data_IF_468659745977
#
_entry.id   IF_468659745977
#
_cell.length_a   1.000
_cell.length_b   1.000
_cell.length_c   1.000
_cell.angle_alpha   90.00
_cell.angle_beta   90.00
_cell.angle_gamma   90.00
#
_symmetry.space_group_name_H-M   'P 1'
#
loop_
_entity.id
_entity.type
_entity.pdbx_description
1 polymer ?
#
# COMPACT_ATOMS: atom_id res chain seq x y z
N UNK A 1 2.39 17.18 36.94
CA UNK A 1 3.37 16.50 35.66
C UNK A 1 3.40 17.02 34.42
N UNK A 2 2.25 16.98 33.40
CA UNK A 2 2.22 17.50 32.24
C UNK A 2 2.51 18.69 31.67
N UNK A 3 1.58 19.53 32.58
CA UNK A 3 1.86 20.97 31.96
C UNK A 3 3.43 21.97 32.27
N UNK A 4 4.19 20.90 32.76
CA UNK A 4 5.42 21.66 33.48
C UNK A 4 6.12 21.54 32.25
N UNK A 5 5.81 20.46 31.47
CA UNK A 5 6.39 20.07 30.14
C UNK A 5 6.25 20.69 28.83
N UNK A 6 5.12 21.97 29.01
CA UNK A 6 4.72 22.32 27.83
C UNK A 6 5.84 23.61 28.31
N UNK A 7 6.59 24.01 28.67
CA UNK A 7 7.44 25.04 29.27
C UNK A 7 9.06 24.99 28.58
N UNK A 8 9.06 23.15 28.72
CA UNK A 8 10.29 23.24 27.85
C UNK A 8 10.09 22.81 26.46
N UNK A 9 10.72 23.25 25.78
CA UNK A 9 10.72 23.64 24.25
C UNK A 9 10.50 21.53 23.70
N UNK A 10 9.96 21.47 22.33
CA UNK A 10 10.06 20.14 22.10
C UNK A 10 11.28 19.48 21.91
N UNK A 11 11.13 18.27 22.48
CA UNK A 11 12.14 17.31 22.55
C UNK A 11 12.87 16.60 21.27
N UNK A 12 14.09 16.55 21.39
CA UNK A 12 14.96 16.54 19.69
C UNK A 12 14.58 14.83 19.78
N UNK A 13 13.67 13.76 20.03
CA UNK A 13 13.51 13.02 20.02
C UNK A 13 12.39 12.47 19.82
N UNK A 14 11.65 11.66 18.53
CA UNK A 14 10.81 11.30 17.36
C UNK A 14 9.55 10.58 18.83
N UNK A 15 9.81 9.63 19.11
CA UNK A 15 8.91 8.85 20.07
C UNK A 15 8.46 9.56 21.73
N UNK A 16 9.58 10.06 21.77
CA UNK A 16 9.25 10.97 23.19
C UNK A 16 8.14 12.17 22.80
N UNK A 17 8.61 12.95 21.97
CA UNK A 17 7.96 13.95 21.36
C UNK A 17 6.63 14.05 21.12
N UNK A 18 6.37 12.71 20.17
CA UNK A 18 5.19 12.55 19.74
C UNK A 18 4.22 12.11 21.11
N UNK A 19 4.86 10.53 21.89
CA UNK A 19 3.96 10.04 22.86
C UNK A 19 3.61 10.77 23.91
N UNK A 20 4.71 11.73 24.51
CA UNK A 20 4.51 11.98 25.70
C UNK A 20 4.56 13.68 25.86
N UNK A 21 4.85 14.39 24.65
CA UNK A 21 4.61 15.79 24.75
C UNK A 21 3.90 16.44 23.46
N UNK A 22 3.01 15.50 23.39
CA UNK A 22 1.68 15.90 22.42
C UNK A 22 0.86 16.96 23.14
N UNK A 23 0.94 18.31 21.91
CA UNK A 23 -0.15 19.14 22.78
C UNK A 23 -1.78 18.80 23.01
N UNK A 24 -2.00 18.22 23.85
CA UNK A 24 -3.25 17.73 24.00
C UNK A 24 -4.38 19.11 25.02
N UNK A 25 -5.39 18.57 24.40
CA UNK A 25 -6.24 19.42 25.80
C UNK A 25 -6.25 18.49 26.67
N UNK A 26 -7.58 18.63 27.32
CA UNK A 26 -8.08 17.97 28.98
C UNK A 26 -8.78 16.44 28.84
N UNK A 27 -9.09 16.30 27.17
CA UNK A 27 -9.89 14.95 26.42
C UNK A 27 -8.57 13.86 26.17
N UNK A 28 -7.19 14.32 26.21
CA UNK A 28 -6.13 13.90 25.87
C UNK A 28 -5.60 13.68 24.54
N UNK A 29 -6.28 14.68 23.21
CA UNK A 29 -6.27 15.07 22.24
C UNK A 29 -6.07 16.25 21.71
N UNK A 30 -5.09 16.28 20.47
CA UNK A 30 -5.06 17.43 20.42
C UNK A 30 -5.92 18.20 19.55
N UNK A 31 -6.15 19.53 20.08
CA UNK A 31 -7.45 20.24 20.17
C UNK A 31 -8.02 20.67 18.79
N UNK A 32 -6.92 21.10 18.16
CA UNK A 32 -7.43 21.39 16.50
C UNK A 32 -6.57 21.16 15.51
N UNK A 33 -7.22 20.85 14.30
CA UNK A 33 -6.40 20.41 13.03
C UNK A 33 -5.17 21.20 12.58
N UNK A 34 -5.18 22.90 12.68
CA UNK A 34 -4.03 23.39 12.70
C UNK A 34 -2.61 23.35 13.87
N UNK A 35 -3.42 23.50 15.11
CA UNK A 35 -1.94 22.38 16.05
C UNK A 35 -1.58 21.28 15.53
N UNK A 36 -2.40 20.48 15.18
CA UNK A 36 -1.85 19.03 14.75
C UNK A 36 -0.90 19.23 13.85
N UNK A 37 -1.20 20.20 12.78
CA UNK A 37 -0.54 20.07 11.50
C UNK A 37 0.48 20.49 11.36
N UNK A 38 0.83 21.62 12.55
CA UNK A 38 2.22 22.11 12.87
C UNK A 38 2.90 21.79 13.51
N UNK A 39 2.44 20.96 14.77
CA UNK A 39 3.48 20.20 15.55
C UNK A 39 3.55 18.63 14.67
N UNK A 40 2.78 18.25 13.62
CA UNK A 40 3.35 16.75 13.10
C UNK A 40 4.51 17.57 12.13
N UNK A 41 4.37 18.41 11.20
CA UNK A 41 5.18 18.98 10.60
C UNK A 41 6.55 19.53 11.44
N UNK A 42 6.39 19.49 12.49
CA UNK A 42 7.89 20.34 13.77
C UNK A 42 8.42 18.62 14.08
N UNK A 43 7.49 18.16 14.37
CA UNK A 43 8.30 16.42 14.82
C UNK A 43 8.72 15.50 12.71
N UNK A 44 8.34 15.86 12.12
CA UNK A 44 8.64 15.41 10.63
C UNK A 44 10.36 16.08 10.19
N UNK A 45 10.26 16.86 11.16
CA UNK A 45 11.78 17.93 11.02
C UNK A 45 13.22 17.46 11.62
N UNK A 46 12.17 16.38 13.36
CA UNK A 46 13.62 15.68 13.99
C UNK A 46 14.40 14.73 13.05
N UNK A 47 15.98 15.13 13.15
CA UNK A 47 16.38 14.29 12.81
C UNK A 47 17.27 13.10 13.08
N UNK A 48 17.63 11.70 12.50
CA UNK A 48 17.77 10.86 13.43
C UNK A 48 19.08 10.84 14.20
N UNK A 49 19.08 10.53 15.55
CA UNK A 49 20.10 10.68 16.46
C UNK A 49 21.37 10.01 16.21
N UNK A 50 22.64 11.07 16.47
CA UNK A 50 24.18 10.84 15.41
C UNK A 50 24.75 9.66 16.10
N UNK A 51 24.00 8.91 17.03
CA UNK A 51 24.50 7.46 18.05
C UNK A 51 24.36 6.39 16.94
N UNK A 52 22.66 6.54 16.45
CA UNK A 52 22.19 5.70 16.17
C UNK A 52 22.56 4.59 15.31
N UNK A 53 23.72 5.21 14.15
CA UNK A 53 24.54 4.53 12.80
C UNK A 53 25.31 3.10 13.69
N UNK A 54 26.08 3.44 15.35
CA UNK A 54 26.62 2.14 16.11
C UNK A 54 25.71 1.61 16.27
N UNK A 55 24.55 1.63 16.63
CA UNK A 55 22.92 0.64 17.25
C UNK A 55 23.27 -0.23 16.12
N UNK A 56 22.36 0.47 15.10
CA UNK A 56 22.54 -0.13 13.33
C UNK A 56 23.73 -1.50 13.28
N UNK A 57 24.60 -0.52 12.95
CA UNK A 57 25.62 -1.66 12.62
C UNK A 57 26.41 -2.66 13.24
N UNK A 58 26.07 -2.79 15.15
CA UNK A 58 26.34 -3.75 15.56
C UNK A 58 24.93 -4.40 15.82
N UNK A 59 23.84 -3.92 15.04
CA UNK A 59 23.00 -5.34 14.57
C UNK A 59 22.91 -5.80 13.85
N UNK A 60 23.38 -5.25 12.67
CA UNK A 60 23.53 -5.39 11.52
C UNK A 60 24.61 -6.65 11.52
N UNK A 61 25.67 -6.66 12.42
CA UNK A 61 26.67 -7.64 12.86
C UNK A 61 26.53 -8.69 13.19
N UNK A 62 25.57 -8.70 14.18
CA UNK A 62 25.17 -9.59 14.96
C UNK A 62 24.45 -10.47 14.40
N UNK A 63 24.02 -10.72 13.24
CA UNK A 63 23.49 -11.72 12.20
C UNK A 63 24.90 -12.38 11.56
N UNK A 64 25.39 -13.44 12.00
CA UNK A 64 26.31 -14.41 11.66
C UNK A 64 26.41 -15.92 11.68
N UNK A 65 25.25 -15.92 12.39
CA UNK A 65 25.20 -17.25 12.25
C UNK A 65 24.62 -18.08 10.36
N UNK A 66 25.23 -19.46 10.18
CA UNK A 66 24.89 -19.62 8.65
C UNK A 66 23.38 -19.79 8.32
N UNK A 67 22.69 -19.95 9.12
CA UNK A 67 21.15 -19.81 8.90
C UNK A 67 20.52 -18.30 8.88
N UNK A 68 21.64 -17.47 9.45
CA UNK A 68 21.15 -15.59 9.27
C UNK A 68 20.92 -15.66 8.06
N UNK A 69 19.83 -14.39 7.61
CA UNK A 69 19.80 -13.77 5.86
C UNK A 69 19.65 -12.59 6.73
N UNK A 70 20.36 -11.73 6.11
CA UNK A 70 19.91 -10.00 5.76
C UNK A 70 20.00 -9.44 4.79
N UNK A 71 18.89 -8.96 4.37
CA UNK A 71 18.68 -8.12 3.21
C UNK A 71 18.15 -6.81 3.52
N UNK A 72 18.36 -5.80 2.28
CA UNK A 72 17.90 -4.38 2.78
C UNK A 72 16.88 -4.42 1.26
N UNK A 73 15.76 -3.28 1.75
CA UNK A 73 14.57 -3.01 0.69
C UNK A 73 14.70 -1.50 0.80
N UNK A 74 14.08 -0.65 -0.30
CA UNK A 74 13.66 0.85 -0.53
C UNK A 74 12.36 0.62 -0.14
N UNK A 75 11.40 2.00 0.93
CA UNK A 75 10.35 2.19 0.29
C UNK A 75 10.27 3.18 -0.91
N UNK A 76 9.41 2.22 -1.73
CA UNK A 76 8.66 2.46 -3.41
C UNK A 76 7.63 3.55 -3.10
N UNK A 77 6.95 3.71 -1.81
CA UNK A 77 6.15 4.44 -1.37
C UNK A 77 5.62 4.94 0.15
N UNK A 78 5.04 5.92 0.46
CA UNK A 78 5.06 6.72 1.99
C UNK A 78 4.37 4.88 2.91
N UNK A 79 5.24 4.76 4.02
CA UNK A 79 4.49 4.29 5.09
C UNK A 79 4.04 4.65 6.76
N UNK A 80 3.32 4.01 6.48
CA UNK A 80 2.60 4.24 7.96
C UNK A 80 2.26 2.55 8.59
N UNK A 81 3.43 2.52 9.65
CA UNK A 81 3.13 1.81 10.89
C UNK A 81 2.77 1.84 11.93
N UNK A 82 2.05 1.60 12.26
CA UNK A 82 1.37 1.56 13.68
C UNK A 82 -0.03 2.00 13.83
N UNK A 83 -0.34 2.32 12.46
CA UNK A 83 -1.89 3.31 12.72
C UNK A 83 -3.12 2.84 13.48
N UNK A 84 -2.73 1.75 14.02
CA UNK A 84 -4.00 1.29 15.18
C UNK A 84 -3.66 1.20 16.59
N UNK A 85 -2.44 2.12 16.95
CA UNK A 85 -2.06 2.17 18.17
C UNK A 85 -2.73 3.37 18.84
N UNK A 86 -3.04 3.73 20.11
CA UNK A 86 -3.30 4.88 20.74
C UNK A 86 -3.06 5.69 20.21
N UNK A 87 -3.04 6.72 20.52
CA UNK A 87 -2.18 8.38 19.84
C UNK A 87 -3.39 9.25 20.42
N UNK A 88 -2.59 10.40 20.74
CA UNK A 88 -3.20 12.04 20.49
C UNK A 88 -2.87 12.51 19.38
N UNK A 89 -3.24 11.46 18.68
CA UNK A 89 -3.36 12.05 16.84
C UNK A 89 -4.45 11.45 15.99
N UNK A 90 -5.08 10.23 17.22
CA UNK A 90 -5.84 9.65 16.41
C UNK A 90 -5.96 8.25 15.48
N UNK A 91 -4.23 8.53 14.62
CA UNK A 91 -3.73 7.73 14.04
C UNK A 91 -1.78 7.71 14.75
N UNK A 92 -1.93 6.08 14.73
CA UNK A 92 -0.71 5.85 15.72
C UNK A 92 0.61 5.85 14.94
N UNK A 93 1.32 5.71 15.40
CA UNK A 93 2.42 5.34 15.01
C UNK A 93 3.80 4.53 15.13
N UNK A 94 4.42 3.86 14.59
CA UNK A 94 5.67 2.38 15.23
C UNK A 94 6.56 2.97 15.39
N UNK A 95 7.89 3.69 15.92
CA UNK A 95 9.04 3.79 16.07
C UNK A 95 9.71 3.43 17.17
N UNK A 96 10.79 3.05 16.56
CA UNK A 96 11.75 2.52 17.87
C UNK A 96 12.02 3.08 19.10
N UNK A 97 11.96 2.85 20.11
CA UNK A 97 11.79 3.45 21.55
C UNK A 97 13.18 4.47 21.76
N UNK A 98 14.00 3.93 21.47
CA UNK A 98 15.68 4.00 22.00
C UNK A 98 15.69 5.07 21.25
N UNK A 99 15.57 5.32 19.75
CA UNK A 99 16.52 5.74 18.84
C UNK A 99 15.44 7.39 18.41
N UNK A 100 13.83 6.91 18.27
CA UNK A 100 13.34 7.47 17.29
C UNK A 100 12.50 7.40 16.44
N UNK A 101 13.42 6.11 15.48
CA UNK A 101 13.47 5.99 13.81
C UNK A 101 12.41 5.28 13.70
N UNK A 102 12.13 5.08 12.36
CA UNK A 102 10.66 3.95 12.12
C UNK A 102 11.45 2.70 12.18
N UNK A 103 10.70 1.83 12.93
CA UNK A 103 10.35 0.29 12.57
C UNK A 103 9.60 -0.48 12.08
N UNK A 104 9.71 -1.56 11.44
CA UNK A 104 8.55 -2.17 11.13
C UNK A 104 8.69 -3.97 11.77
N UNK A 105 7.74 -3.69 12.99
CA UNK A 105 7.85 -4.84 13.83
C UNK A 105 7.78 -6.01 12.41
N UNK A 106 8.70 -6.94 13.59
CA UNK A 106 8.36 -8.62 13.03
C UNK A 106 7.95 -9.19 13.17
N UNK A 107 6.31 -9.16 14.05
CA UNK A 107 4.82 -9.39 13.85
C UNK A 107 4.40 -9.45 12.62
N UNK A 108 4.43 -7.82 12.31
CA UNK A 108 3.98 -7.25 11.02
C UNK A 108 4.16 -8.01 9.69
N UNK A 109 6.04 -7.84 10.15
CA UNK A 109 6.50 -8.64 8.77
C UNK A 109 6.16 -9.85 8.54
N UNK A 110 5.98 -10.89 10.12
CA UNK A 110 5.73 -12.69 10.33
C UNK A 110 4.13 -12.43 9.55
N UNK A 111 3.13 -11.81 9.84
CA UNK A 111 2.07 -11.83 9.63
C UNK A 111 1.43 -11.55 8.37
N UNK A 112 2.44 -10.65 7.88
CA UNK A 112 2.32 -10.32 6.21
C UNK A 112 2.62 -11.77 5.22
N UNK A 113 4.24 -11.88 5.52
CA UNK A 113 4.72 -13.41 5.15
C UNK A 113 3.25 -14.15 4.67
N UNK A 114 2.87 -14.58 6.54
CA UNK A 114 2.16 -15.58 6.61
C UNK A 114 0.50 -15.70 5.75
N UNK A 115 0.01 -14.29 5.59
CA UNK A 115 -0.82 -14.11 4.68
C UNK A 115 -0.88 -14.09 3.09
N UNK A 116 -0.07 -13.60 3.10
CA UNK A 116 0.44 -13.66 1.20
C UNK A 116 1.09 -15.22 0.73
N UNK A 117 1.76 -16.09 1.57
CA UNK A 117 1.20 -17.43 1.97
C UNK A 117 0.53 -17.92 1.42
N UNK A 118 -0.54 -18.14 2.33
CA UNK A 118 -1.57 -19.00 2.32
C UNK A 118 -2.46 -18.50 1.05
N UNK A 119 -2.42 -16.92 0.67
CA UNK A 119 -3.48 -16.36 -0.45
C UNK A 119 -3.02 -16.76 -1.69
N UNK A 120 -1.51 -16.37 -1.99
CA UNK A 120 -0.95 -16.79 -3.47
C UNK A 120 -0.19 -18.38 -3.63
N UNK A 121 0.18 -18.64 -2.87
CA UNK A 121 0.79 -20.05 -2.92
C UNK A 121 -0.28 -21.25 -2.54
N UNK A 122 -1.72 -21.24 -1.38
CA UNK A 122 -1.96 -22.11 -0.89
C UNK A 122 -2.95 -22.76 -2.02
N UNK A 123 -3.98 -24.04 -1.70
CA UNK A 123 -4.89 -24.74 -2.52
C UNK A 123 -5.64 -23.43 -2.63
N UNK A 124 -6.24 -23.99 -4.19
CA UNK A 124 -7.94 -23.08 -4.44
C UNK A 124 -9.21 -23.29 -3.57
N UNK A 125 -8.83 -24.46 -3.24
CA UNK A 125 -9.81 -25.30 -2.21
C UNK A 125 -9.35 -25.64 -0.78
N UNK A 126 -9.24 -25.20 -0.35
CA UNK A 126 -8.70 -25.03 1.18
C UNK A 126 -9.35 -25.98 2.21
N UNK A 127 -10.19 -26.35 2.01
CA UNK A 127 -11.30 -27.64 2.58
C UNK A 127 -11.16 -28.89 2.36
N UNK A 128 -10.97 -28.92 0.93
CA UNK A 128 -10.68 -30.62 0.58
C UNK A 128 -9.01 -30.95 1.28
N UNK A 129 -9.25 -31.69 1.02
CA UNK A 129 -7.50 -32.59 2.13
C UNK A 129 -6.52 -32.63 1.38
N UNK A 130 -5.43 -32.74 1.79
CA UNK A 130 -4.22 -32.85 1.17
C UNK A 130 -4.30 -33.65 0.07
N UNK A 131 -4.46 -34.99 0.70
CA UNK A 131 -4.91 -36.49 -0.57
C UNK A 131 -5.77 -36.56 -1.00
N UNK A 132 -6.75 -35.82 -1.36
CA UNK A 132 -7.88 -35.74 -2.62
C UNK A 132 -7.55 -34.11 -3.16
N UNK A 133 -6.17 -33.78 -3.20
CA UNK A 133 -5.73 -32.84 -4.01
C UNK A 133 -5.09 -33.71 -5.55
N UNK A 134 -5.02 -33.11 -6.59
CA UNK A 134 -4.54 -33.38 -7.87
C UNK A 134 -3.54 -32.63 -8.14
N UNK A 135 -2.52 -32.69 -9.39
CA UNK A 135 -1.72 -32.13 -9.45
C UNK A 135 -1.00 -30.84 -8.89
N UNK A 136 -0.85 -29.35 -9.74
CA UNK A 136 -0.07 -28.84 -8.94
C UNK A 136 -1.05 -28.13 -7.77
N UNK A 137 -2.03 -28.78 -7.43
CA UNK A 137 -3.14 -28.19 -6.14
C UNK A 137 -2.47 -29.14 -4.96
N UNK A 138 -1.96 -30.41 -5.03
CA UNK A 138 -1.33 -31.15 -4.72
C UNK A 138 0.29 -30.29 -3.16
N UNK A 139 0.86 -29.85 -4.27
CA UNK A 139 2.05 -29.22 -3.72
C UNK A 139 1.38 -27.80 -3.56
N UNK A 140 0.32 -27.23 -3.85
CA UNK A 140 0.22 -25.65 -2.87
C UNK A 140 -0.52 -26.30 -1.80
N UNK A 141 -1.15 -27.17 -1.34
CA UNK A 141 -1.44 -27.71 -0.14
C UNK A 141 -0.56 -27.66 0.90
N UNK A 142 0.52 -27.47 1.02
CA UNK A 142 2.61 -27.41 1.45
C UNK A 142 1.97 -26.13 2.37
N UNK A 143 1.51 -25.00 1.07
CA UNK A 143 1.52 -23.56 1.59
C UNK A 143 0.55 -23.36 2.48
N UNK A 144 -0.70 -23.93 2.67
CA UNK A 144 -1.77 -23.53 3.09
C UNK A 144 -1.63 -23.19 4.60
N UNK A 145 -2.56 -22.28 4.81
CA UNK A 145 -2.23 -21.69 6.44
C UNK A 145 -3.28 -22.58 7.18
N UNK A 146 -3.43 -22.16 8.28
CA UNK A 146 -4.33 -23.26 9.20
C UNK A 146 -6.09 -22.73 8.71
N UNK A 147 -6.62 -23.96 8.54
CA UNK A 147 -7.95 -23.72 8.54
C UNK A 147 -8.89 -23.75 9.38
N UNK A 148 -9.39 -22.13 9.72
CA UNK A 148 -10.28 -22.42 10.94
C UNK A 148 -12.10 -22.52 10.79
N UNK A 149 -13.09 -23.22 11.06
CA UNK A 149 -14.61 -23.17 11.41
C UNK A 149 -15.04 -22.65 12.65
N UNK A 150 -15.37 -20.83 12.39
CA UNK A 150 -16.01 -20.61 13.34
C UNK A 150 -14.69 -20.17 14.25
N UNK A 151 -14.52 -20.60 15.61
CA UNK A 151 -13.70 -20.71 16.74
C UNK A 151 -12.78 -21.24 16.56
N UNK A 152 -12.98 -22.48 16.26
CA UNK A 152 -11.67 -23.63 16.45
C UNK A 152 -11.16 -23.91 14.96
N UNK A 153 -9.99 -24.77 15.69
CA UNK A 153 -8.58 -24.72 14.58
C UNK A 153 -9.22 -25.91 14.18
N UNK A 154 -9.38 -26.12 12.90
CA UNK A 154 -10.03 -27.42 12.23
C UNK A 154 -8.83 -28.26 11.61
N UNK A 155 -8.36 -27.84 10.91
CA UNK A 155 -6.89 -28.56 10.29
C UNK A 155 -5.76 -27.40 10.61
N UNK A 156 -4.28 -28.07 11.04
CA UNK A 156 -3.23 -27.68 10.82
C UNK A 156 -2.63 -26.96 9.40
N UNK A 157 -2.20 -26.10 9.06
CA UNK A 157 -1.02 -25.57 7.70
C UNK A 157 0.07 -26.46 7.69
N UNK A 158 -0.20 -26.67 5.92
CA UNK A 158 0.57 -27.50 5.29
C UNK A 158 2.07 -27.14 6.10
N UNK A 159 3.17 -28.30 5.40
CA UNK A 159 4.22 -28.60 5.83
C UNK A 159 5.16 -27.46 5.52
N UNK A 160 5.43 -26.81 4.23
CA UNK A 160 5.91 -25.62 4.10
C UNK A 160 5.45 -24.24 5.33
N UNK A 161 4.63 -24.33 5.00
CA UNK A 161 3.91 -23.23 6.06
C UNK A 161 4.10 -23.64 7.47
N UNK A 162 3.94 -24.72 7.79
CA UNK A 162 3.98 -24.49 9.35
C UNK A 162 5.58 -25.28 9.54
N UNK A 163 6.30 -25.49 8.66
CA UNK A 163 8.00 -25.27 8.83
C UNK A 163 8.31 -23.25 8.63
N UNK A 164 7.72 -22.52 8.43
CA UNK A 164 8.38 -21.10 8.37
C UNK A 164 7.50 -20.54 9.67
N UNK A 165 6.14 -20.75 9.75
CA UNK A 165 5.42 -19.97 10.74
C UNK A 165 4.74 -20.26 11.90
N UNK A 166 4.67 -22.18 12.13
CA UNK A 166 4.61 -23.38 13.04
C UNK A 166 3.05 -23.61 12.94
N UNK A 167 2.53 -24.40 14.25
CA UNK A 167 0.94 -24.60 13.39
C UNK A 167 0.96 -24.46 15.41
N UNK A 168 -1.00 -24.32 15.64
CA UNK A 168 -1.44 -24.71 17.16
C UNK A 168 -2.14 -25.95 16.91
N UNK A 169 -2.42 -26.57 17.67
CA UNK A 169 -3.28 -27.81 17.77
C UNK A 169 -4.55 -27.91 16.32
N UNK A 170 -5.00 -28.97 16.32
CA UNK A 170 -6.12 -29.02 15.37
C UNK A 170 -6.76 -30.24 15.75
N UNK A 171 -8.38 -29.94 15.55
CA UNK A 171 -9.61 -30.92 15.47
C UNK A 171 -9.27 -32.13 14.62
N UNK A 172 -8.41 -32.38 13.43
CA UNK A 172 -8.18 -32.87 12.34
C UNK A 172 -6.89 -33.61 12.27
N UNK A 173 -6.25 -33.33 13.92
CA UNK A 173 -5.18 -33.70 13.57
C UNK A 173 -4.38 -35.47 13.74
N UNK A 174 -5.28 -36.00 14.51
CA UNK A 174 -5.48 -37.55 14.12
C UNK A 174 -5.55 -38.33 13.09
N UNK A 175 -6.42 -37.23 12.07
CA UNK A 175 -6.98 -38.18 10.81
C UNK A 175 -5.66 -37.64 10.05
N UNK A 176 -5.40 -36.88 9.98
CA UNK A 176 -4.03 -36.17 9.29
C UNK A 176 -2.80 -36.92 9.71
N UNK A 177 -2.39 -37.44 11.02
CA UNK A 177 -1.38 -38.11 11.46
C UNK A 177 -1.45 -39.63 10.68
N UNK A 178 -2.51 -40.09 11.03
CA UNK A 178 -3.01 -41.69 10.66
C UNK A 178 -2.48 -41.47 9.02
N UNK A 179 -2.49 -40.39 7.95
CA UNK A 179 -2.11 -40.55 6.19
C UNK A 179 -0.68 -40.22 6.10
N UNK A 180 0.16 -40.06 7.38
CA UNK A 180 1.71 -39.32 7.55
C UNK A 180 1.63 -38.32 7.30
N UNK A 181 1.34 -37.23 7.85
CA UNK A 181 1.54 -35.86 7.96
C UNK A 181 1.89 -35.34 9.02
N UNK A 182 2.58 -34.15 8.98
CA UNK A 182 2.84 -33.83 10.24
C UNK A 182 2.01 -32.76 11.21
N UNK A 183 1.45 -33.52 12.47
CA UNK A 183 0.61 -32.29 13.04
C UNK A 183 0.88 -32.08 14.37
N UNK A 184 -0.25 -31.79 14.81
CA UNK A 184 0.01 -30.22 16.58
C UNK A 184 0.88 -29.30 16.58
N UNK A 185 0.87 -28.92 17.79
CA UNK A 185 1.44 -27.73 18.38
C UNK A 185 2.82 -27.69 17.73
N UNK A 186 3.89 -26.67 17.30
CA UNK A 186 4.81 -26.45 16.48
C UNK A 186 4.92 -25.25 16.59
N UNK A 187 6.41 -24.71 16.74
CA UNK A 187 7.30 -23.68 16.68
C UNK A 187 7.41 -23.14 15.81
N UNK A 188 7.37 -22.13 14.73
CA UNK A 188 8.06 -21.73 13.40
C UNK A 188 9.71 -22.04 13.32
N UNK A 189 10.23 -22.32 12.38
CA UNK A 189 11.32 -22.42 12.30
C UNK A 189 12.16 -21.04 11.96
N UNK A 190 11.50 -19.82 11.44
CA UNK A 190 12.17 -18.87 11.22
C UNK A 190 11.79 -17.61 12.38
N UNK A 191 12.71 -17.13 12.77
CA UNK A 191 12.55 -15.58 13.44
C UNK A 191 12.59 -14.82 12.10
N UNK A 192 11.19 -13.62 12.99
CA UNK A 192 11.09 -12.55 11.86
C UNK A 192 11.79 -11.52 12.58
N UNK A 193 12.84 -10.90 12.80
CA UNK A 193 13.19 -9.46 13.52
C UNK A 193 12.70 -8.61 13.06
N UNK A 194 12.55 -7.19 13.68
CA UNK A 194 12.21 -6.34 13.32
C UNK A 194 12.94 -5.75 11.87
N UNK A 195 12.62 -4.93 11.26
CA UNK A 195 13.34 -4.43 10.49
C UNK A 195 13.80 -2.75 10.82
N UNK A 196 14.76 -3.04 10.68
CA UNK A 196 15.43 -1.49 11.31
C UNK A 196 15.56 -0.49 10.11
N UNK A 197 15.56 0.70 10.19
CA UNK A 197 15.53 1.73 9.48
C UNK A 197 17.14 1.72 9.24
N UNK A 198 17.80 2.40 8.06
CA UNK A 198 19.01 2.06 7.30
C UNK A 198 19.64 3.61 7.54
N UNK A 199 19.96 4.11 8.34
CA UNK A 199 20.77 5.38 8.63
C UNK A 199 21.17 6.15 7.34
N UNK A 200 20.65 6.86 6.78
CA UNK A 200 21.37 7.75 5.41
C UNK A 200 22.03 9.03 6.19
N UNK A 201 23.04 9.99 5.19
CA UNK A 201 23.55 11.06 5.54
C UNK A 201 23.29 12.00 6.04
N UNK A 202 23.77 12.84 6.43
CA UNK A 202 24.01 14.07 7.51
C UNK A 202 22.51 14.88 7.58
N UNK A 203 21.74 14.52 8.33
CA UNK A 203 20.34 15.70 8.04
C UNK A 203 19.51 14.60 7.80
N UNK A 204 19.66 13.36 8.05
CA UNK A 204 18.71 12.18 8.06
C UNK A 204 17.24 12.87 8.43
N UNK A 205 16.28 13.09 7.91
CA UNK A 205 14.96 13.21 8.96
C UNK A 205 13.75 12.06 7.71
N UNK A 206 13.50 10.88 8.22
CA UNK A 206 12.74 10.35 7.73
C UNK A 206 11.42 10.23 7.20
N UNK A 207 10.87 11.01 8.40
CA UNK A 207 9.29 11.39 8.69
C UNK A 207 8.74 12.40 7.48
N UNK A 208 7.87 12.34 7.41
CA UNK A 208 6.84 13.58 6.62
C UNK A 208 5.41 13.29 6.93
N UNK A 209 4.44 14.81 7.36
CA UNK A 209 3.49 14.96 7.44
C UNK A 209 2.20 14.31 5.95
N UNK A 210 1.70 13.75 6.55
CA UNK A 210 0.32 13.41 5.33
C UNK A 210 -1.01 13.98 5.85
N UNK A 211 -1.97 14.12 4.96
CA UNK A 211 -3.25 14.00 5.33
C UNK A 211 -4.36 13.31 4.63
N UNK A 212 -5.23 12.96 5.53
CA UNK A 212 -6.09 11.95 5.10
C UNK A 212 -7.44 12.64 4.55
N UNK A 213 -8.31 13.29 4.05
CA UNK A 213 -9.80 13.49 3.98
C UNK A 213 -11.05 12.65 3.78
N UNK A 214 -11.78 12.65 5.10
CA UNK A 214 -12.64 11.91 5.01
C UNK A 214 -14.16 12.55 4.64
N UNK A 215 -14.81 12.30 3.71
CA UNK A 215 -16.30 13.20 3.06
C UNK A 215 -17.13 12.36 3.41
N UNK A 216 -17.50 11.25 4.34
CA UNK A 216 -18.39 11.02 4.57
C UNK A 216 -18.67 10.91 5.87
N UNK A 217 -18.17 11.39 6.76
CA UNK A 217 -18.10 10.91 8.32
C UNK A 217 -18.79 10.38 8.91
N UNK A 218 -20.37 11.64 8.52
CA UNK A 218 -22.05 10.79 9.93
C UNK A 218 -22.42 9.86 8.89
N UNK A 219 -21.99 9.34 7.57
CA UNK A 219 -22.09 7.99 7.29
C UNK A 219 -21.57 6.84 7.77
N UNK A 220 -20.33 7.01 8.41
CA UNK A 220 -19.56 5.94 9.05
C UNK A 220 -19.59 5.94 10.57
N UNK A 221 -19.79 6.94 10.81
CA UNK A 221 -19.83 7.38 12.42
C UNK A 221 -20.81 6.50 12.93
N UNK A 222 -22.38 6.97 12.18
CA UNK A 222 -23.69 6.23 12.27
C UNK A 222 -23.70 5.09 11.31
N UNK A 223 -23.11 4.06 11.38
CA UNK A 223 -22.83 2.64 11.00
C UNK A 223 -23.95 2.54 9.66
N UNK A 224 -23.64 3.64 9.10
CA UNK A 224 -25.02 3.80 8.07
C UNK A 224 -26.48 3.82 8.47
N UNK A 225 -26.60 4.52 9.88
CA UNK A 225 -27.51 4.95 9.99
C UNK A 225 -28.46 6.64 9.46
N UNK A 226 -27.74 7.34 8.52
CA UNK A 226 -27.33 8.20 8.11
C UNK A 226 -26.98 8.29 6.47
N UNK A 227 -27.63 8.35 5.34
CA UNK A 227 -27.23 8.14 3.77
C UNK A 227 -25.88 8.93 3.50
N UNK A 228 -25.04 8.45 2.93
CA UNK A 228 -23.89 9.24 2.36
C UNK A 228 -23.96 10.27 1.13
N UNK A 229 -23.85 11.38 1.22
CA UNK A 229 -24.34 12.46 0.98
C UNK A 229 -23.09 13.37 0.06
N UNK A 230 -23.00 13.80 -1.20
CA UNK A 230 -21.71 14.40 -1.55
C UNK A 230 -21.68 16.31 -1.20
N UNK A 231 -22.44 16.75 -0.01
CA UNK A 231 -22.06 17.99 0.17
C UNK A 231 -21.83 17.70 1.34
N UNK A 232 -21.40 16.75 2.38
CA UNK A 232 -20.25 16.90 3.36
C UNK A 232 -18.82 17.63 3.41
N UNK A 233 -18.99 18.48 4.36
CA UNK A 233 -17.51 18.97 4.88
C UNK A 233 -16.42 18.17 4.48
N UNK A 234 -15.19 18.04 3.66
CA UNK A 234 -13.88 17.30 4.02
C UNK A 234 -13.29 17.47 4.95
N UNK A 235 -13.24 16.21 6.21
CA UNK A 235 -12.67 16.28 7.48
C UNK A 235 -10.55 16.02 6.86
N UNK A 236 -10.20 16.87 7.39
CA UNK A 236 -8.64 16.60 6.82
C UNK A 236 -7.62 15.98 8.21
N UNK A 237 -7.38 14.93 7.95
CA UNK A 237 -6.90 14.41 9.31
C UNK A 237 -4.96 14.47 9.02
N UNK A 238 -4.31 15.62 9.71
CA UNK A 238 -3.13 15.12 9.45
C UNK A 238 -2.31 13.68 9.87
N UNK A 239 -1.19 13.26 10.03
CA UNK A 239 -1.10 12.40 10.76
C UNK A 239 0.69 12.34 10.18
N UNK A 240 1.75 11.31 10.71
CA UNK A 240 2.97 11.21 10.61
C UNK A 240 2.95 10.19 9.29
N UNK A 241 3.96 9.95 8.32
CA UNK A 241 4.73 8.85 7.57
C UNK A 241 5.86 8.85 7.65
N UNK A 242 6.30 7.37 6.94
CA UNK A 242 7.98 7.48 6.44
C UNK A 242 7.74 8.19 4.96
N UNK A 243 8.97 8.71 4.90
CA UNK A 243 9.28 9.09 3.30
C UNK A 243 9.58 8.22 2.00
N UNK A 244 9.08 8.01 0.83
CA UNK A 244 10.02 7.26 -0.12
C UNK A 244 11.39 6.91 -0.21
N UNK A 245 12.09 6.50 -0.72
CA UNK A 245 13.41 6.26 -0.47
C UNK A 245 14.15 5.85 0.90
N UNK A 246 13.50 5.84 1.95
CA UNK A 246 13.92 5.19 3.61
C UNK A 246 14.34 3.99 3.20
N UNK A 247 15.17 3.27 3.80
CA UNK A 247 15.71 2.15 3.50
C UNK A 247 15.57 0.97 4.74
N UNK A 248 15.00 0.04 4.83
CA UNK A 248 14.86 -0.72 6.23
C UNK A 248 15.86 -1.80 5.96
N UNK A 249 16.73 -2.57 6.72
CA UNK A 249 17.66 -3.64 7.04
C UNK A 249 16.05 -4.78 7.80
N UNK A 250 16.24 -6.15 6.78
CA UNK A 250 15.80 -6.91 7.32
C UNK A 250 16.49 -8.34 7.66
N UNK A 251 15.72 -8.90 8.61
CA UNK A 251 16.93 -10.24 9.45
C UNK A 251 15.65 -11.07 9.23
N UNK A 252 16.27 -12.72 9.33
CA UNK A 252 15.85 -13.59 9.29
C UNK A 252 16.46 -14.90 10.24
N UNK A 253 15.80 -15.20 11.33
CA UNK A 253 17.34 -16.30 11.08
C UNK A 253 16.24 -17.59 11.78
N UNK A 254 17.43 -18.57 11.37
CA UNK A 254 16.64 -20.06 10.96
C UNK A 254 17.14 -21.15 10.74
N UNK A 255 16.98 -22.18 9.86
CA UNK A 255 17.73 -22.95 9.28
C UNK A 255 17.71 -22.64 8.02
N UNK A 256 19.07 -22.27 7.20
CA UNK A 256 19.01 -21.73 6.00
C UNK A 256 18.05 -22.03 4.92
N UNK A 257 17.72 -23.01 4.75
CA UNK A 257 16.76 -23.47 3.68
C UNK A 257 15.37 -22.57 4.02
N UNK A 258 14.93 -22.60 5.07
CA UNK A 258 13.55 -21.90 5.75
C UNK A 258 13.56 -20.36 5.62
N UNK A 259 14.64 -19.51 5.82
CA UNK A 259 15.29 -18.75 5.87
C UNK A 259 15.82 -17.81 4.60
N UNK A 260 15.86 -18.48 3.58
CA UNK A 260 15.95 -18.75 2.19
C UNK A 260 14.46 -18.22 1.42
N UNK A 261 13.47 -19.55 1.82
CA UNK A 261 12.15 -19.29 1.64
C UNK A 261 11.10 -18.31 1.87
N UNK A 262 12.08 -17.91 3.04
CA UNK A 262 11.35 -16.32 4.15
C UNK A 262 11.33 -15.27 3.25
N UNK A 263 13.09 -14.95 2.82
CA UNK A 263 13.17 -14.04 2.80
C UNK A 263 12.55 -14.05 1.33
N UNK A 264 12.60 -14.70 0.61
CA UNK A 264 11.98 -14.95 -1.29
C UNK A 264 10.61 -14.00 -1.33
N UNK A 265 9.52 -15.09 -0.26
CA UNK A 265 8.34 -15.06 0.17
C UNK A 265 8.12 -13.48 0.82
N UNK A 266 8.74 -13.43 1.76
CA UNK A 266 8.32 -11.52 2.32
C UNK A 266 9.18 -10.81 1.34
N UNK A 267 9.89 -10.79 0.96
CA UNK A 267 10.16 -9.54 -0.78
C UNK A 267 8.89 -9.77 -1.39
N UNK A 268 8.99 -10.86 -1.95
CA UNK A 268 7.27 -10.58 -3.11
C UNK A 268 6.03 -10.10 -2.33
N UNK A 269 6.10 -10.60 -1.00
CA UNK A 269 4.92 -9.66 -0.24
C UNK A 269 4.92 -8.15 -0.11
N UNK A 270 6.27 -7.93 0.05
CA UNK A 270 6.57 -6.24 0.51
C UNK A 270 6.33 -5.63 -0.54
N UNK A 271 6.45 -6.06 -1.86
CA UNK A 271 6.68 -5.64 -3.51
C UNK A 271 5.50 -5.05 -4.01
N UNK A 272 4.56 -6.61 -3.36
CA UNK A 272 3.22 -6.28 -4.44
C UNK A 272 2.16 -5.98 -3.17
N UNK A 273 1.92 -6.16 -2.07
CA UNK A 273 1.26 -6.26 -1.15
C UNK A 273 1.43 -4.84 0.00
N UNK A 274 2.52 -4.62 0.24
CA UNK A 274 3.42 -3.73 0.92
C UNK A 274 2.65 -4.12 2.63
N UNK A 275 3.45 -3.23 3.63
CA UNK A 275 3.42 -3.34 5.01
C UNK A 275 2.54 -2.22 5.52
N UNK A 276 2.23 -2.28 6.86
CA UNK A 276 1.42 -1.53 7.55
C UNK A 276 0.19 -0.53 6.71
N UNK A 277 -0.64 0.50 7.32
CA UNK A 277 -1.81 0.58 7.24
C UNK A 277 -1.64 1.42 5.54
N UNK A 278 -2.73 1.65 5.37
CA UNK A 278 -3.80 1.86 3.79
C UNK A 278 -2.90 1.52 2.78
N UNK A 279 -2.51 0.17 2.62
CA UNK A 279 -1.83 -0.33 1.54
C UNK A 279 -2.32 -0.75 0.31
N UNK A 280 -4.17 -0.61 0.38
CA UNK A 280 -4.65 -0.58 -0.62
C UNK A 280 -5.03 0.72 -1.40
N UNK A 281 -4.54 1.64 -0.75
CA UNK A 281 -4.01 3.41 -1.37
C UNK A 281 -3.14 3.19 -1.71
N UNK A 282 -1.51 1.80 -1.45
CA UNK A 282 -0.37 2.46 -2.68
C UNK A 282 0.63 2.18 -1.03
N UNK A 283 0.51 2.38 0.03
CA UNK A 283 0.82 3.19 1.09
C UNK A 283 2.09 1.64 1.32
N UNK A 284 3.71 2.00 2.23
CA UNK A 284 4.35 0.53 2.40
C UNK A 284 4.87 -0.48 1.79
N UNK A 285 5.11 0.26 0.25
CA UNK A 285 5.44 -0.82 -0.56
C UNK A 285 7.23 -0.69 -0.79
N UNK A 286 7.98 -1.79 -0.42
CA UNK A 286 8.84 -2.08 -0.59
C UNK A 286 9.58 -2.85 -1.67
N UNK A 287 10.88 -2.40 -2.65
CA UNK A 287 11.72 -3.13 -3.53
C UNK A 287 13.37 -3.20 -3.23
N UNK A 288 13.82 -4.05 -3.97
CA UNK A 288 14.87 -4.42 -3.68
C UNK A 288 16.12 -2.78 -4.44
N UNK A 289 17.10 -2.41 -3.79
CA UNK A 289 17.39 -1.34 -4.04
C UNK A 289 18.63 -1.43 -5.61
N UNK A 290 17.88 -0.36 -6.34
CA UNK A 290 18.36 -0.35 -7.82
C UNK A 290 17.52 -0.82 -8.42
N UNK A 291 16.27 -1.59 -8.53
CA UNK A 291 14.90 -1.15 -8.92
C UNK A 291 13.72 0.06 -9.03
N UNK A 292 14.08 0.72 -8.59
CA UNK A 292 13.29 2.23 -8.39
C UNK A 292 14.61 3.03 -8.42
N UNK A 293 14.96 4.26 -9.46
CA UNK A 293 14.45 5.15 -9.83
C UNK A 293 13.55 5.40 -10.94
N UNK A 294 13.98 4.73 -11.86
CA UNK A 294 13.50 4.44 -13.13
C UNK A 294 12.24 4.32 -13.76
N UNK A 295 11.71 3.08 -13.01
CA UNK A 295 10.41 2.46 -13.39
C UNK A 295 9.23 3.46 -12.65
N UNK A 296 9.26 3.12 -11.73
CA UNK A 296 8.63 3.61 -11.10
C UNK A 296 8.45 5.68 -10.78
N UNK A 297 9.00 5.91 -11.10
CA UNK A 297 8.90 7.69 -11.19
C UNK A 297 7.90 7.80 -12.67
N UNK A 298 7.70 7.11 -13.81
CA UNK A 298 6.83 6.83 -14.52
C UNK A 298 5.66 6.21 -14.32
N UNK A 299 5.69 5.18 -13.46
CA UNK A 299 4.16 4.34 -13.09
C UNK A 299 3.83 5.00 -11.72
N UNK A 300 4.32 5.94 -10.89
CA UNK A 300 3.34 6.62 -10.14
C UNK A 300 3.42 7.94 -10.68
N UNK A 301 3.85 8.47 -11.30
CA UNK A 301 3.44 9.81 -12.53
C UNK A 301 2.12 9.25 -13.13
N UNK A 302 2.01 7.80 -13.74
CA UNK A 302 1.14 7.50 -14.49
C UNK A 302 0.07 6.93 -13.99
N UNK A 303 0.10 6.08 -12.46
CA UNK A 303 -0.66 6.33 -11.03
C UNK A 303 -1.77 7.34 -10.79
N UNK A 304 -0.94 8.62 -10.24
CA UNK A 304 -1.30 9.57 -9.99
C UNK A 304 -2.10 10.28 -11.68
N UNK A 305 -1.79 9.90 -12.50
CA UNK A 305 -2.77 10.71 -13.50
C UNK A 305 -4.00 9.36 -13.89
N UNK A 306 -4.29 8.51 -13.29
CA UNK A 306 -4.96 7.59 -13.44
C UNK A 306 -6.04 7.38 -12.54
N UNK A 307 -6.24 8.62 -11.57
CA UNK A 307 -7.69 8.93 -10.91
C UNK A 307 -8.47 10.02 -12.54
N UNK A 308 -9.22 9.10 -12.70
CA UNK A 308 -10.06 9.21 -14.16
C UNK A 308 -10.34 10.72 -14.21
N UNK A 309 -9.81 11.66 -14.69
CA UNK A 309 -9.72 13.00 -15.06
C UNK A 309 -11.02 13.18 -16.22
N UNK A 310 -12.24 13.47 -16.20
CA UNK A 310 -12.87 13.46 -17.05
C UNK A 310 -12.32 13.94 -18.60
N UNK A 311 -12.82 13.18 -19.16
CA UNK A 311 -12.31 14.14 -20.81
C UNK A 311 -12.69 15.98 -21.43
N UNK A 312 -11.60 16.85 -21.20
CA UNK A 312 -12.31 17.87 -21.60
C UNK A 312 -12.10 18.16 -23.29
N UNK A 313 -13.39 19.22 -23.23
CA UNK A 313 -13.10 19.65 -24.66
C UNK A 313 -12.03 19.76 -25.11
N UNK A 314 -11.10 19.61 -26.37
CA UNK A 314 -9.89 19.00 -26.85
C UNK A 314 -8.99 17.97 -26.65
N UNK A 315 -9.41 17.38 -25.71
CA UNK A 315 -8.24 16.11 -25.43
C UNK A 315 -9.16 14.90 -26.50
N UNK A 316 -7.80 14.42 -26.96
CA UNK A 316 -7.75 12.83 -28.06
C UNK A 316 -7.68 11.65 -26.75
N UNK A 317 -8.92 11.29 -27.31
CA UNK A 317 -9.44 9.68 -26.55
C UNK A 317 -9.71 8.78 -27.27
N UNK A 318 -9.30 7.71 -27.04
CA UNK A 318 -9.74 6.17 -27.81
C UNK A 318 -11.29 5.86 -27.13
N UNK A 319 -11.97 6.05 -28.88
CA UNK A 319 -13.56 6.25 -28.08
C UNK A 319 -14.22 4.61 -29.51
N UNK A 320 -14.90 4.15 -29.12
CA UNK A 320 -15.58 2.55 -30.14
C UNK A 320 -16.60 3.32 -30.48
N UNK A 321 -16.48 3.26 -31.68
CA UNK A 321 -18.07 3.41 -32.83
C UNK A 321 -19.04 2.43 -31.97
N UNK A 322 -20.23 3.39 -32.11
CA UNK A 322 -21.43 2.52 -31.81
C UNK A 322 -22.21 2.17 -33.49
N UNK A 323 -22.84 1.29 -32.97
CA UNK A 323 -23.78 0.74 -34.16
C UNK A 323 -24.97 1.52 -34.18
N UNK A 324 -25.55 2.45 -33.46
CA UNK A 324 -26.28 3.30 -33.67
C UNK A 324 -25.57 4.57 -34.39
N UNK A 325 -26.59 5.00 -35.26
CA UNK A 325 -26.18 6.07 -35.78
C UNK A 325 -27.21 7.30 -35.64
N UNK A 326 -26.90 8.19 -35.89
CA UNK A 326 -27.63 9.96 -35.77
C UNK A 326 -28.63 9.69 -36.50
N UNK A 327 -29.89 10.65 -36.26
CA UNK A 327 -30.86 10.26 -37.13
C UNK A 327 -31.11 11.20 -38.30
N UNK A 328 -30.26 11.49 -38.45
CA UNK A 328 -28.91 12.09 -39.66
C UNK A 328 -27.84 11.15 -40.24
N UNK A 329 -27.83 10.17 -40.22
CA UNK A 329 -26.85 9.15 -40.74
C UNK A 329 -25.35 9.55 -40.06
N UNK A 330 -25.59 10.00 -38.99
CA UNK A 330 -23.74 10.45 -38.60
C UNK A 330 -23.03 9.58 -37.51
N UNK A 331 -21.71 8.61 -37.81
CA UNK A 331 -21.36 8.16 -36.47
C UNK A 331 -21.45 8.57 -35.06
N UNK A 332 -22.02 7.66 -34.37
CA UNK A 332 -21.85 7.84 -32.66
C UNK A 332 -20.47 7.37 -32.59
N UNK A 333 -19.81 7.68 -31.34
CA UNK A 333 -18.93 7.27 -30.50
C UNK A 333 -19.04 6.49 -29.12
N UNK A 334 -18.44 5.72 -28.12
CA UNK A 334 -18.39 6.17 -26.85
C UNK A 334 -16.92 5.76 -26.36
N UNK A 335 -16.47 6.62 -25.13
CA UNK A 335 -15.47 6.56 -24.25
C UNK A 335 -15.90 6.00 -23.11
N UNK A 336 -15.40 4.65 -23.48
CA UNK A 336 -15.54 3.87 -22.11
C UNK A 336 -15.20 4.03 -20.89
N UNK A 337 -13.77 4.36 -20.20
CA UNK A 337 -13.44 4.88 -19.58
C UNK A 337 -14.15 5.85 -18.55
N UNK A 338 -14.86 7.02 -19.71
CA UNK A 338 -15.71 8.06 -18.61
C UNK A 338 -17.05 8.38 -18.65
N UNK A 339 -17.63 7.42 -19.99
CA UNK A 339 -19.03 7.22 -20.08
C UNK A 339 -19.70 7.82 -20.76
N UNK A 340 -19.04 8.92 -21.72
CA UNK A 340 -19.23 9.79 -22.53
C UNK A 340 -19.50 9.30 -23.74
N UNK A 341 -20.96 9.60 -23.92
CA UNK A 341 -21.38 9.23 -25.75
C UNK A 341 -21.73 10.16 -26.35
N UNK A 342 -21.48 10.30 -27.82
CA UNK A 342 -22.05 11.32 -28.88
C UNK A 342 -21.66 11.42 -30.07
N UNK A 343 -22.48 11.92 -30.83
CA UNK A 343 -22.20 12.26 -32.41
C UNK A 343 -21.04 12.39 -32.58
N UNK A 344 -20.02 12.10 -33.67
CA UNK A 344 -18.85 12.63 -34.20
C UNK A 344 -19.44 13.61 -35.64
N UNK A 345 -19.06 15.00 -34.53
CA UNK A 345 -19.56 15.91 -35.50
C UNK A 345 -18.92 16.14 -36.68
N UNK A 346 -18.14 16.12 -37.89
CA UNK A 346 -17.58 15.54 -38.93
C UNK A 346 -17.46 14.33 -39.02
N UNK A 347 -19.22 13.56 -38.88
CA UNK A 347 -18.86 12.05 -39.45
C UNK A 347 -18.24 11.91 -40.93
N UNK A 348 -18.40 12.95 -41.65
CA UNK A 348 -17.53 12.81 -42.98
C UNK A 348 -16.40 12.12 -43.31
N UNK A 349 -15.66 12.39 -42.11
CA UNK A 349 -14.32 12.34 -42.31
C UNK A 349 -14.04 11.17 -41.72
N UNK A 350 -14.62 10.66 -41.20
CA UNK A 350 -14.62 8.75 -40.58
C UNK A 350 -14.18 8.38 -41.61
N UNK A 351 -12.82 7.53 -41.65
CA UNK A 351 -12.67 6.01 -43.38
C UNK A 351 -13.97 5.61 -43.36
N UNK A 352 -14.02 5.26 -44.93
CA UNK A 352 -15.53 4.29 -44.97
C UNK A 352 -14.74 2.75 -44.80
N UNK A 353 -13.55 2.39 -44.36
CA UNK A 353 -12.98 1.37 -43.67
C UNK A 353 -13.10 0.78 -42.44
N UNK A 354 -13.96 1.68 -41.66
CA UNK A 354 -14.68 1.98 -40.21
C UNK A 354 -15.54 1.45 -40.15
N UNK A 355 -16.05 0.32 -39.27
CA UNK A 355 -17.13 -0.66 -38.62
C UNK A 355 -17.63 -0.12 -37.71
N UNK A 356 -18.81 -0.62 -36.74
CA UNK A 356 -19.64 -0.15 -35.86
C UNK A 356 -18.29 -1.60 -34.89
N UNK A 357 -18.22 -0.78 -33.75
CA UNK A 357 -17.26 -1.79 -32.92
C UNK A 357 -15.76 -1.44 -32.58
N UNK A 358 -15.04 -0.82 -33.86
CA UNK A 358 -13.80 -0.59 -34.18
C UNK A 358 -13.37 0.59 -32.96
N UNK A 359 -12.26 0.84 -32.32
CA UNK A 359 -11.54 1.64 -31.62
C UNK A 359 -10.76 2.26 -32.45
N UNK A 360 -11.26 3.99 -32.29
CA UNK A 360 -10.50 5.16 -32.99
C UNK A 360 -10.20 6.11 -32.03
N UNK A 361 -9.24 6.64 -32.69
CA UNK A 361 -8.96 7.93 -31.62
C UNK A 361 -9.71 9.33 -31.89
N UNK A 362 -10.30 10.05 -31.27
CA UNK A 362 -11.43 10.96 -31.61
C UNK A 362 -10.59 12.31 -30.36
N UNK A 363 -11.27 13.52 -30.95
CA UNK A 363 -10.78 14.65 -30.49
C UNK A 363 -12.40 14.87 -29.28
N UNK A 364 -12.38 15.19 -28.12
CA UNK A 364 -13.82 15.32 -27.55
C UNK A 364 -14.00 16.94 -27.78
N UNK A 365 -15.16 17.22 -28.45
CA UNK A 365 -15.56 18.43 -28.30
C UNK A 365 -16.57 18.99 -27.17
N UNK A 366 -17.71 18.06 -26.77
CA UNK A 366 -18.60 18.27 -25.75
C UNK A 366 -18.34 17.34 -24.75
N UNK A 367 -18.32 17.84 -23.80
CA UNK A 367 -17.83 16.60 -22.51
C UNK A 367 -18.97 17.03 -21.39
N UNK A 368 -20.14 16.92 -21.95
CA UNK A 368 -21.55 17.11 -20.50
C UNK A 368 -22.57 15.73 -20.42
N UNK A 369 -21.37 14.93 -20.06
CA UNK A 369 -22.65 13.71 -19.57
C UNK A 369 -23.21 13.28 -21.21
N UNK A 370 -24.53 13.28 -20.98
CA UNK A 370 -25.62 12.68 -22.17
C UNK A 370 -25.39 13.46 -23.67
N UNK A 371 -25.02 14.82 -23.31
CA UNK A 371 -24.74 15.96 -24.76
C UNK A 371 -23.35 15.85 -25.33
N UNK A 372 -22.78 14.85 -24.59
CA UNK A 372 -20.88 14.72 -25.40
C UNK A 372 -21.51 14.93 -26.83
N UNK A 373 -20.05 14.83 -27.42
CA UNK A 373 -20.01 14.70 -29.28
C UNK A 373 -18.36 14.61 -29.32
N UNK A 374 -17.78 14.01 -29.90
CA UNK A 374 -16.29 14.48 -30.81
C UNK A 374 -16.08 15.11 -32.34
N UNK A 375 -15.14 14.93 -32.15
CA UNK A 375 -14.82 15.24 -33.95
C UNK A 375 -13.43 14.23 -34.08
N UNK A 376 -13.60 13.79 -35.43
CA UNK A 376 -12.38 12.73 -36.17
C UNK A 376 -11.31 13.80 -36.15
N UNK A 377 -10.14 13.40 -35.76
CA UNK A 377 -8.59 14.34 -36.01
C UNK A 377 -8.54 14.48 -37.48
N UNK A 378 -8.65 15.61 -37.69
CA UNK A 378 -8.13 15.99 -39.51
C UNK A 378 -6.32 15.47 -39.38
N UNK A 379 -5.85 15.46 -41.01
CA UNK A 379 -4.42 14.79 -41.28
C UNK A 379 -3.82 16.54 -41.24
N UNK A 380 -3.27 16.90 -40.07
CA UNK A 380 -2.15 17.77 -39.63
C UNK A 380 -1.71 17.32 -38.30
N UNK A 381 -0.28 16.45 -38.26
CA UNK A 381 0.29 16.16 -37.15
C UNK A 381 1.70 17.49 -37.05
N UNK A 382 2.65 17.38 -35.95
CA UNK A 382 2.30 17.68 -34.65
C UNK A 382 2.95 19.11 -33.91
N UNK A 383 2.79 19.57 -33.24
CA UNK A 383 3.34 20.44 -32.24
C UNK A 383 3.60 20.81 -31.48
N UNK A 384 4.47 20.46 -30.57
CA UNK A 384 5.74 20.71 -28.91
C UNK A 384 5.17 22.69 -29.27
N UNK A 385 4.57 22.40 -27.95
CA UNK A 385 4.90 24.50 -27.56
C UNK A 385 5.71 24.13 -26.06
N UNK A 386 6.69 24.40 -25.88
CA UNK A 386 7.75 24.78 -25.76
C UNK A 386 7.06 26.11 -24.64
N UNK A 387 7.78 25.89 -22.97
CA UNK A 387 7.68 27.29 -22.38
C UNK A 387 8.39 28.47 -22.62
N UNK A 388 7.97 29.71 -23.24
CA UNK A 388 8.93 30.97 -23.04
C UNK A 388 8.26 31.54 -22.19
N UNK A 389 9.06 32.11 -21.30
CA UNK A 389 9.27 33.37 -20.71
C UNK A 389 8.98 34.70 -21.04
N UNK A 390 8.71 35.21 -20.81
CA UNK A 390 8.74 36.76 -20.53
C UNK A 390 7.88 37.46 -20.09
N UNK A 391 8.11 38.04 -19.17
CA UNK A 391 8.12 39.91 -18.99
C UNK A 391 7.46 40.37 -19.54
N UNK A 392 6.39 41.28 -19.10
CA UNK A 392 6.12 42.50 -19.04
C UNK A 392 5.51 42.68 -17.67
#
# INVERSE_FOLDING_TARGET
MRDVLRSVGTPDHLALAYDAWAPVGDDGKVPDDERRSQWLTALAGIAVPPNYSRSYERWEKSFSAPGDRVFKLELASRLLVGHGNTSATDVGLAVHHTWGVPVIPGPALKGLAAHYVDAVYGPADPERKPWEQEGDERARANYQGVLRRDRRVQRGPGADYRALFGSPDAEEDDAMRARGYDTGASAGRVIFHDALYVPAADGDRPFAADVLTVHQKDYYDSSGGSWPNDYENPTPIAFLTVRPGAKFLFALSGPADCTALAERLLSEALEKWGVGGKTSAGYGRLISPGRGTDGHARDAAASAAHGQRAPRPGDRVEAVLLEERTKKGGWKARHEPSGLEGPIQNSAAVPADKRPGDRVSLIVKIAKGRESGFEWPGEKSPVQRQRTRKRR
#
